data_IF_855728564689
#
_entry.id   IF_855728564689
#
_cell.length_a   1.000
_cell.length_b   1.000
_cell.length_c   1.000
_cell.angle_alpha   90.00
_cell.angle_beta   90.00
_cell.angle_gamma   90.00
#
_symmetry.space_group_name_H-M   'P 1'
#
loop_
_entity.id
_entity.type
_entity.pdbx_description
1 polymer ?
#
# COMPACT_ATOMS: atom_id res chain seq x y z
N UNK A 1 -17.22 -9.25 11.79
CA UNK A 1 -16.29 -9.92 10.04
C UNK A 1 -15.71 -8.37 9.30
N UNK A 2 -14.59 -8.53 7.97
CA UNK A 2 -14.08 -7.26 7.68
C UNK A 2 -14.18 -8.27 6.49
N UNK A 3 -15.33 -7.45 5.13
CA UNK A 3 -15.64 -8.09 4.06
C UNK A 3 -14.51 -7.56 3.31
N UNK A 4 -14.83 -8.76 2.20
CA UNK A 4 -13.31 -8.79 1.09
C UNK A 4 -14.11 -8.36 -0.06
N UNK A 5 -13.55 -7.36 -0.90
CA UNK A 5 -13.89 -7.06 -2.56
C UNK A 5 -13.56 -7.30 -3.65
N UNK A 6 -13.86 -7.81 -4.66
CA UNK A 6 -13.63 -8.39 -5.93
C UNK A 6 -12.21 -7.03 -6.22
N UNK A 7 -12.67 -5.75 -5.88
CA UNK A 7 -11.07 -5.02 -6.48
C UNK A 7 -11.29 -3.53 -5.21
N UNK A 8 -10.55 -2.94 -5.56
CA UNK A 8 -10.72 -1.58 -4.86
C UNK A 8 -11.34 -0.34 -5.80
N UNK A 9 -11.69 -0.86 -7.29
CA UNK A 9 -12.54 0.29 -7.95
C UNK A 9 -14.03 0.47 -7.00
N UNK A 10 -14.52 2.11 -7.29
CA UNK A 10 -16.00 2.44 -6.76
C UNK A 10 -16.91 1.29 -7.23
N UNK A 11 -16.90 0.46 -8.45
CA UNK A 11 -18.10 -0.78 -8.80
C UNK A 11 -17.47 -1.89 -7.79
N UNK A 12 -16.49 -2.07 -7.42
CA UNK A 12 -16.45 -3.71 -6.85
C UNK A 12 -17.73 -3.80 -5.68
N UNK A 13 -17.49 -4.95 -6.32
CA UNK A 13 -18.52 -6.15 -5.52
C UNK A 13 -18.07 -6.67 -4.17
N UNK A 14 -18.70 -7.03 -3.30
CA UNK A 14 -18.52 -8.14 -2.01
C UNK A 14 -18.45 -9.86 -2.65
N UNK A 15 -17.41 -10.18 -2.22
CA UNK A 15 -17.28 -11.37 -2.84
C UNK A 15 -18.03 -12.88 -1.92
N UNK A 16 -18.69 -12.15 -1.28
CA UNK A 16 -19.61 -13.15 -0.06
C UNK A 16 -18.00 -13.52 1.05
N UNK A 17 -17.05 -13.74 0.66
CA UNK A 17 -16.30 -13.51 1.83
C UNK A 17 -15.21 -12.53 3.23
N UNK A 18 -15.57 -13.17 3.91
CA UNK A 18 -15.40 -12.42 5.03
C UNK A 18 -14.55 -12.84 5.89
N UNK A 19 -13.50 -11.45 6.26
CA UNK A 19 -12.52 -12.36 7.63
C UNK A 19 -13.09 -12.53 9.03
N UNK A 20 -13.13 -13.59 9.67
CA UNK A 20 -13.66 -13.62 10.50
C UNK A 20 -12.75 -13.38 11.76
N UNK A 21 -11.49 -14.11 11.36
CA UNK A 21 -10.15 -14.40 12.41
C UNK A 21 -9.39 -12.83 12.49
N UNK A 22 -9.09 -12.92 14.13
CA UNK A 22 -8.07 -11.90 13.99
C UNK A 22 -6.13 -12.78 14.19
N UNK A 23 -5.67 -12.81 12.74
CA UNK A 23 -4.47 -13.16 12.49
C UNK A 23 -3.81 -11.94 11.46
N UNK A 24 -2.38 -11.96 11.18
CA UNK A 24 -1.97 -10.94 10.74
C UNK A 24 -2.36 -11.27 9.35
N UNK A 25 -2.32 -9.86 8.08
CA UNK A 25 -2.28 -10.42 7.00
C UNK A 25 -1.37 -9.87 5.96
N UNK A 26 -0.76 -10.43 4.96
CA UNK A 26 0.34 -9.46 4.50
C UNK A 26 -0.64 -8.56 3.04
N UNK A 27 -0.34 -7.23 3.00
CA UNK A 27 -0.44 -6.30 2.05
C UNK A 27 -0.10 -6.18 0.99
N UNK A 28 -0.27 -6.75 -0.21
CA UNK A 28 0.52 -7.18 -1.51
C UNK A 28 0.02 -6.26 -2.55
N UNK A 29 -0.92 -5.25 -2.34
CA UNK A 29 -1.54 -4.21 -3.07
C UNK A 29 -1.96 -3.01 -2.12
N UNK A 30 -2.36 -1.64 -2.60
CA UNK A 30 -3.36 -0.90 -2.06
C UNK A 30 -4.01 0.19 -3.06
N UNK A 31 -4.87 0.74 -2.90
CA UNK A 31 -5.41 2.15 -3.45
C UNK A 31 -5.76 3.01 -2.47
N UNK A 32 -5.25 4.04 -3.31
CA UNK A 32 -5.12 5.36 -2.28
C UNK A 32 -5.99 6.08 -2.58
N UNK A 33 -6.88 6.37 -2.30
CA UNK A 33 -8.44 7.26 -2.73
C UNK A 33 -8.23 8.47 -1.33
N UNK A 34 -7.47 8.37 -0.52
CA UNK A 34 -7.93 9.71 0.62
C UNK A 34 -9.03 9.31 2.06
N UNK A 35 -8.76 9.35 3.30
CA UNK A 35 -9.47 9.51 4.35
C UNK A 35 -9.63 8.14 4.19
N UNK A 36 -11.16 7.66 4.21
CA UNK A 36 -11.73 6.31 5.12
C UNK A 36 -12.14 5.37 3.48
N UNK A 37 -11.52 5.97 2.49
CA UNK A 37 -11.84 4.62 0.96
C UNK A 37 -10.81 4.32 0.76
N UNK A 38 -9.44 4.37 1.61
CA UNK A 38 -8.33 3.48 0.93
C UNK A 38 -8.59 2.44 0.81
N UNK A 39 -8.17 1.19 0.42
CA UNK A 39 -8.32 -0.44 -0.01
C UNK A 39 -6.73 -0.75 -0.19
N UNK A 40 -6.82 -2.03 0.98
CA UNK A 40 -5.51 -2.60 1.11
C UNK A 40 -5.83 -4.18 0.15
N UNK A 41 -4.83 -4.69 -0.77
CA UNK A 41 -4.95 -6.00 -1.22
C UNK A 41 -4.28 -6.84 -0.10
N UNK A 42 -4.97 -8.15 0.22
CA UNK A 42 -4.57 -9.08 1.00
C UNK A 42 -4.44 -10.48 0.34
N UNK A 43 -4.58 -10.11 -1.20
CA UNK A 43 -4.84 -11.90 -2.04
C UNK A 43 -5.52 -11.66 -2.97
N UNK A 44 -6.04 -12.45 -3.80
CA UNK A 44 -6.30 -12.48 -5.27
C UNK A 44 -7.71 -12.27 -4.84
N UNK A 45 -8.08 -10.83 -5.65
CA UNK A 45 -10.21 -10.30 -5.08
C UNK A 45 -9.90 -10.84 -3.49
N UNK A 46 -9.09 -10.02 -2.97
CA UNK A 46 -9.50 -9.74 -1.36
C UNK A 46 -8.67 -8.27 -1.15
N UNK A 47 -10.00 -7.08 -1.24
CA UNK A 47 -9.99 -5.71 -1.21
C UNK A 47 -10.34 -5.67 0.38
N UNK A 48 -10.23 -4.71 1.04
CA UNK A 48 -10.41 -4.38 2.34
C UNK A 48 -10.43 -2.92 2.48
N UNK A 49 -11.24 -2.67 3.32
CA UNK A 49 -10.95 -0.79 3.45
C UNK A 49 -9.47 -1.09 5.16
N UNK A 50 -8.27 0.14 4.80
CA UNK A 50 -8.14 0.35 5.58
C UNK A 50 -8.28 0.27 6.97
N UNK A 51 -8.94 1.27 7.18
CA UNK A 51 -9.80 1.73 8.36
C UNK A 51 -10.50 0.65 8.84
N UNK A 52 -10.85 -0.64 8.80
CA UNK A 52 -10.66 -1.98 9.61
C UNK A 52 -9.18 -2.40 10.53
N UNK A 53 -7.90 -1.72 9.81
CA UNK A 53 -7.08 -2.45 10.47
C UNK A 53 -6.09 -1.33 10.90
N UNK A 54 -5.29 -2.41 11.92
CA UNK A 54 -3.94 -1.70 12.59
C UNK A 54 -2.79 -2.15 12.08
N UNK A 55 -2.51 -0.99 10.70
CA UNK A 55 -1.74 -1.76 9.96
C UNK A 55 -0.17 -1.05 10.36
N UNK A 56 0.42 -2.15 10.54
CA UNK A 56 2.14 -2.35 10.55
C UNK A 56 3.00 -2.29 9.37
N UNK A 57 2.83 -0.76 8.48
CA UNK A 57 3.80 -0.21 7.37
C UNK A 57 5.56 -1.36 7.27
N UNK A 58 5.61 -1.51 6.14
CA UNK A 58 7.27 -1.89 5.53
C UNK A 58 7.81 -0.32 5.79
N UNK A 59 9.00 -0.46 5.93
CA UNK A 59 9.55 1.15 5.82
C UNK A 59 11.19 0.76 4.77
N UNK A 60 11.08 1.81 3.91
CA UNK A 60 12.61 1.93 2.85
C UNK A 60 13.40 2.87 3.25
N UNK A 61 14.73 2.37 3.49
CA UNK A 61 15.57 3.21 4.00
C UNK A 61 16.74 3.39 3.13
N UNK A 62 16.93 4.79 3.00
CA UNK A 62 18.36 4.77 2.16
C UNK A 62 19.46 4.14 2.58
N UNK A 63 19.98 3.08 1.59
CA UNK A 63 21.15 2.73 1.16
C UNK A 63 22.74 3.74 1.67
N UNK A 64 22.62 4.44 1.69
CA UNK A 64 23.50 5.81 1.21
C UNK A 64 23.12 6.62 2.32
N UNK A 65 24.43 7.32 2.85
CA UNK A 65 24.46 8.23 4.27
C UNK A 65 23.46 9.31 4.18
N UNK A 66 22.64 10.16 4.97
CA UNK A 66 22.40 11.12 4.83
C UNK A 66 23.09 12.39 4.14
N UNK A 67 22.14 13.17 2.93
CA UNK A 67 22.92 13.73 1.70
C UNK A 67 23.00 13.66 0.61
N UNK A 68 23.18 11.73 0.60
CA UNK A 68 23.39 11.11 -0.67
C UNK A 68 21.76 11.05 -1.70
N UNK A 69 21.71 12.45 -2.21
CA UNK A 69 20.91 12.17 -2.74
C UNK A 69 20.13 10.95 -4.24
N UNK A 70 18.67 10.39 -3.96
CA UNK A 70 18.14 9.16 -4.48
C UNK A 70 17.14 9.84 -5.06
N UNK A 71 17.23 9.34 -6.34
CA UNK A 71 16.12 10.05 -7.48
C UNK A 71 14.81 9.63 -6.84
N UNK A 72 13.75 10.36 -7.36
CA UNK A 72 12.45 9.73 -7.23
C UNK A 72 12.16 10.14 -8.71
N UNK A 73 10.91 8.99 -9.11
CA UNK A 73 10.36 8.93 -10.13
C UNK A 73 8.85 8.83 -10.31
N UNK A 74 8.11 9.22 -11.13
CA UNK A 74 6.26 9.55 -11.09
C UNK A 74 5.86 7.65 -11.12
N UNK A 75 6.56 6.65 -11.36
CA UNK A 75 6.21 5.24 -11.16
C UNK A 75 7.50 4.53 -11.84
N UNK A 76 7.34 3.31 -11.50
CA UNK A 76 7.91 2.33 -12.15
C UNK A 76 8.52 2.66 -13.63
N UNK A 77 10.16 2.95 -13.82
CA UNK A 77 10.00 3.24 -15.10
C UNK A 77 9.62 4.41 -15.55
N UNK A 78 8.89 5.71 -14.96
CA UNK A 78 8.95 6.90 -15.27
C UNK A 78 9.40 7.71 -14.81
N UNK A 79 8.60 8.84 -15.51
CA UNK A 79 10.07 10.26 -15.34
C UNK A 79 10.43 10.17 -14.25
N UNK A 80 11.51 11.29 -14.46
CA UNK A 80 12.27 11.86 -13.30
C UNK A 80 11.43 12.73 -12.34
N UNK A 81 10.95 12.94 -10.91
CA UNK A 81 10.34 13.93 -10.40
C UNK A 81 11.15 14.73 -9.47
N UNK A 82 12.51 14.15 -9.09
CA UNK A 82 13.17 15.05 -8.17
C UNK A 82 14.14 14.25 -7.26
N UNK A 83 14.72 14.51 -6.11
CA UNK A 83 15.47 13.99 -4.92
C UNK A 83 14.98 14.04 -3.73
N UNK A 84 15.32 12.96 -2.78
CA UNK A 84 15.19 13.24 -1.74
C UNK A 84 16.59 12.86 -1.05
N UNK A 85 16.87 13.73 0.10
CA UNK A 85 18.29 12.96 0.98
C UNK A 85 18.62 11.94 1.22
N UNK A 86 17.51 11.07 1.99
CA UNK A 86 18.12 9.85 2.41
C UNK A 86 17.64 9.91 3.78
N UNK A 87 17.96 11.39 4.44
CA UNK A 87 17.52 11.44 5.77
C UNK A 87 16.59 10.67 6.76
N UNK A 88 15.41 10.26 5.84
CA UNK A 88 14.04 9.36 6.68
C UNK A 88 13.84 8.44 6.04
N UNK A 89 12.80 7.07 6.82
CA UNK A 89 12.68 6.49 5.97
C UNK A 89 11.28 6.29 5.71
N UNK A 90 11.15 6.15 4.34
CA UNK A 90 9.70 6.21 3.78
C UNK A 90 8.50 4.68 3.89
N UNK A 91 7.27 4.74 4.38
CA UNK A 91 6.17 3.79 4.50
C UNK A 91 6.52 3.77 3.02
N UNK A 92 6.11 1.86 2.57
CA UNK A 92 6.42 1.20 1.09
C UNK A 92 4.76 1.47 1.00
N UNK A 93 3.93 1.86 0.13
CA UNK A 93 2.20 2.24 -0.29
C UNK A 93 2.61 0.79 -1.14
N UNK A 94 3.00 0.75 -2.38
CA UNK A 94 2.99 0.36 -3.07
C UNK A 94 4.61 -0.56 -3.42
N UNK A 95 4.67 -1.73 -4.15
CA UNK A 95 5.66 -2.13 -4.85
C UNK A 95 4.93 -2.98 -6.22
N UNK A 96 5.29 -2.77 -7.38
CA UNK A 96 5.55 -3.28 -8.95
C UNK A 96 6.35 -3.43 -9.61
N UNK A 97 6.54 -4.68 -9.98
CA UNK A 97 7.35 -5.12 -10.60
C UNK A 97 7.16 -4.56 -12.11
#
# INVERSE_FOLDING_TARGET
GINLYNSANKDAWFTGNVINTKMPYLIIDAAWYGGNENMLCLGWEAWAKEEHFNVQWFYAYSKYPAGAGINTYSGPNGEWTGTVDGSVAYKIYARKD
#
